data_IF_910646215054
#
_entry.id   IF_910646215054
#
_cell.length_a   1.000
_cell.length_b   1.000
_cell.length_c   1.000
_cell.angle_alpha   90.00
_cell.angle_beta   90.00
_cell.angle_gamma   90.00
#
_symmetry.space_group_name_H-M   'P 1'
#
loop_
_entity.id
_entity.type
_entity.pdbx_description
1 polymer ?
#
# COMPACT_ATOMS: atom_id res chain seq x y z
N UNK A 1 0.68 -2.42 -25.90
CA UNK A 1 1.09 -3.54 -25.28
C UNK A 1 0.15 -4.26 -23.82
N UNK A 2 -0.68 -5.03 -24.00
CA UNK A 2 -1.20 -5.28 -22.63
C UNK A 2 0.14 -5.63 -21.83
N UNK A 3 0.56 -4.59 -20.57
CA UNK A 3 1.56 -4.64 -19.75
C UNK A 3 0.78 -6.25 -18.71
N UNK A 4 1.48 -6.84 -17.95
CA UNK A 4 1.04 -8.26 -17.27
C UNK A 4 0.70 -7.20 -15.87
N UNK A 5 0.00 -7.68 -15.27
CA UNK A 5 -0.47 -6.92 -13.47
C UNK A 5 0.55 -8.39 -12.92
N UNK A 6 1.38 -7.89 -12.13
CA UNK A 6 2.31 -8.52 -11.50
C UNK A 6 1.91 -8.53 -10.07
N UNK A 7 2.11 -7.02 -9.93
CA UNK A 7 1.33 -6.38 -8.52
C UNK A 7 -0.02 -5.69 -8.58
N UNK A 8 -1.09 -6.02 -7.73
CA UNK A 8 -1.84 -5.29 -6.30
C UNK A 8 -1.57 -4.84 -5.26
N UNK A 9 -1.65 -3.53 -5.45
CA UNK A 9 -1.01 -2.98 -4.33
C UNK A 9 -2.55 -1.85 -3.50
N UNK A 10 -2.94 -2.39 -2.55
CA UNK A 10 -3.90 -1.76 -2.11
C UNK A 10 -4.54 -1.44 -0.34
N UNK A 11 -4.50 0.04 0.32
CA UNK A 11 -4.23 0.82 1.39
C UNK A 11 -4.52 1.21 1.49
N UNK A 12 -4.37 2.13 2.97
CA UNK A 12 -4.46 3.58 3.91
C UNK A 12 -3.95 4.02 4.88
N UNK A 13 -3.93 4.81 5.32
CA UNK A 13 -3.27 5.33 6.48
C UNK A 13 -3.94 6.45 6.61
N UNK A 14 -4.64 6.65 7.96
CA UNK A 14 -5.26 7.85 8.52
C UNK A 14 -4.95 8.07 10.33
N UNK A 15 -4.79 9.22 10.95
CA UNK A 15 -5.39 10.54 10.05
C UNK A 15 -3.61 10.74 9.00
N UNK A 16 -3.45 11.43 8.08
CA UNK A 16 -2.46 12.39 7.38
C UNK A 16 -2.33 13.70 7.73
N UNK A 17 -1.05 13.75 7.81
CA UNK A 17 -1.14 15.53 7.48
C UNK A 17 -0.55 16.17 5.86
N UNK A 18 -0.14 17.46 5.71
CA UNK A 18 0.44 17.69 4.58
C UNK A 18 2.05 16.96 4.21
N UNK A 19 2.75 16.77 4.51
CA UNK A 19 4.26 16.61 4.85
C UNK A 19 4.03 15.17 4.91
N UNK A 20 3.29 14.11 5.23
CA UNK A 20 3.28 12.73 5.35
C UNK A 20 2.86 12.43 4.09
N UNK A 21 1.59 13.24 3.66
CA UNK A 21 1.26 12.80 2.40
C UNK A 21 2.14 13.32 1.04
N UNK A 22 2.47 14.57 1.25
CA UNK A 22 3.69 14.75 0.20
C UNK A 22 5.02 13.46 0.20
N UNK A 23 5.18 13.19 1.17
CA UNK A 23 6.41 11.87 1.48
C UNK A 23 6.06 10.48 0.53
N UNK A 24 4.64 10.45 1.18
CA UNK A 24 3.91 9.39 0.70
C UNK A 24 4.12 9.46 -1.02
N UNK A 25 3.50 10.37 -1.30
CA UNK A 25 3.57 11.02 -2.92
C UNK A 25 5.11 10.72 -3.98
N UNK A 26 6.03 11.28 -2.90
CA UNK A 26 7.45 11.37 -3.66
C UNK A 26 7.63 9.23 -3.56
N UNK A 27 7.32 8.84 -2.16
CA UNK A 27 7.75 7.19 -2.50
C UNK A 27 7.05 6.59 -2.82
N UNK A 28 5.46 6.99 -4.04
CA UNK A 28 5.01 6.31 -4.83
C UNK A 28 5.54 6.65 -6.35
N UNK A 29 6.68 7.71 -6.53
CA UNK A 29 6.84 8.08 -7.57
C UNK A 29 7.64 6.80 -8.67
N UNK A 30 8.13 5.90 -8.36
CA UNK A 30 8.36 4.85 -8.77
C UNK A 30 7.77 3.82 -8.96
N UNK A 31 5.98 3.84 -8.87
CA UNK A 31 5.17 2.96 -9.39
C UNK A 31 5.30 3.23 -11.11
N UNK A 32 4.83 1.40 -11.68
CA UNK A 32 4.46 1.92 -12.69
C UNK A 32 3.16 0.85 -13.22
N UNK A 33 2.04 1.38 -13.40
CA UNK A 33 0.86 1.48 -12.92
C UNK A 33 0.45 0.84 -14.54
N UNK A 34 -0.71 0.15 -14.42
CA UNK A 34 -1.15 -0.37 -16.41
C UNK A 34 -1.99 0.64 -16.69
N UNK A 35 -2.59 1.41 -16.17
CA UNK A 35 -3.71 2.82 -16.69
C UNK A 35 -3.25 3.74 -15.73
N UNK A 36 -3.13 4.99 -16.29
CA UNK A 36 -3.05 6.35 -15.52
C UNK A 36 -4.06 6.74 -15.28
N UNK A 37 -5.28 6.56 -15.65
CA UNK A 37 -6.73 6.88 -15.16
C UNK A 37 -6.98 6.81 -13.60
N UNK A 38 -6.25 5.93 -13.04
CA UNK A 38 -6.56 5.93 -11.21
C UNK A 38 -5.16 6.32 -10.75
N UNK A 39 -5.16 7.57 -10.22
CA UNK A 39 -4.57 7.64 -9.25
C UNK A 39 -3.31 6.91 -8.08
N UNK A 40 -2.39 6.37 -8.09
CA UNK A 40 -1.70 5.46 -7.15
C UNK A 40 -1.84 5.89 -5.79
N UNK A 41 -2.23 7.20 -5.43
CA UNK A 41 -2.41 7.71 -3.92
C UNK A 41 -3.16 8.94 -4.43
N UNK A 42 -3.92 9.10 -3.44
CA UNK A 42 -5.20 10.09 -2.98
C UNK A 42 -5.48 10.49 -1.86
N UNK A 43 -5.90 11.65 -1.38
CA UNK A 43 -6.50 12.31 -0.50
C UNK A 43 -7.53 12.31 -0.11
N UNK A 44 -8.30 11.64 0.65
CA UNK A 44 -9.77 11.69 1.18
C UNK A 44 -9.80 12.34 2.52
N UNK A 45 -10.11 13.51 3.03
CA UNK A 45 -9.48 14.45 4.16
C UNK A 45 -8.53 14.10 4.66
N UNK A 46 -8.72 13.03 5.85
CA UNK A 46 -7.22 12.61 6.33
C UNK A 46 -6.79 11.56 6.05
N UNK A 47 -7.17 10.51 5.03
CA UNK A 47 -6.93 9.43 4.87
C UNK A 47 -6.30 9.97 3.63
N UNK A 48 -4.90 9.05 3.56
CA UNK A 48 -4.35 8.73 1.98
C UNK A 48 -4.59 7.41 2.05
N UNK A 49 -5.21 7.09 0.41
CA UNK A 49 -5.66 5.70 0.21
C UNK A 49 -4.80 5.61 -1.09
N UNK A 50 -3.83 4.32 -0.92
CA UNK A 50 -2.92 3.73 -2.47
C UNK A 50 -3.94 2.78 -3.33
N UNK A 51 -3.82 2.84 -4.23
CA UNK A 51 -4.85 2.20 -5.00
C UNK A 51 -3.88 1.82 -6.57
N UNK A 52 -3.67 0.68 -6.64
CA UNK A 52 -2.36 0.02 -7.83
C UNK A 52 -2.57 -0.93 -8.30
N UNK A 53 -2.57 -0.97 -9.74
CA UNK A 53 -2.42 -2.43 -10.06
C UNK A 53 -1.11 -2.25 -11.56
N UNK A 54 -0.10 -3.03 -11.62
CA UNK A 54 1.05 -2.56 -12.40
C UNK A 54 1.77 -3.99 -12.18
N UNK A 55 3.05 -3.38 -13.19
CA UNK A 55 4.37 -4.46 -12.63
C UNK A 55 5.28 -4.34 -11.60
N UNK A 56 5.30 -2.64 -11.26
CA UNK A 56 5.98 -2.55 -10.04
C UNK A 56 5.59 -1.66 -8.84
N UNK A 57 5.94 -1.49 -7.89
CA UNK A 57 5.78 -0.90 -7.20
C UNK A 57 6.41 -0.78 -5.74
N UNK A 58 6.62 0.64 -5.60
CA UNK A 58 8.00 0.24 -4.50
C UNK A 58 7.75 0.46 -3.01
N UNK A 59 7.43 -0.73 -2.86
CA UNK A 59 6.68 -1.26 -1.28
C UNK A 59 7.68 -0.60 -0.40
N UNK A 60 8.89 -1.27 -0.16
CA UNK A 60 9.63 -0.51 0.93
C UNK A 60 10.39 0.81 1.06
N UNK A 61 10.32 1.76 -0.25
CA UNK A 61 10.18 3.41 0.02
C UNK A 61 9.17 3.68 0.94
N UNK A 62 7.88 3.13 0.26
CA UNK A 62 6.69 3.53 0.99
C UNK A 62 6.35 3.18 2.52
N UNK A 63 6.93 2.04 2.90
CA UNK A 63 6.84 1.64 3.89
C UNK A 63 8.08 2.35 5.06
N UNK A 64 8.97 2.52 4.53
CA UNK A 64 10.15 3.37 5.06
C UNK A 64 9.41 5.15 5.35
N UNK A 65 8.83 5.33 4.09
CA UNK A 65 7.83 6.83 4.40
C UNK A 65 6.80 6.99 5.25
N UNK A 66 6.37 5.72 5.69
CA UNK A 66 4.88 5.57 6.72
C UNK A 66 5.96 5.33 7.47
N UNK A 67 7.05 4.43 7.91
CA UNK A 67 7.88 4.26 9.14
C UNK A 67 8.64 5.32 9.86
N UNK A 68 9.17 6.33 8.97
CA UNK A 68 9.74 7.43 9.57
C UNK A 68 8.41 8.70 10.44
N UNK A 69 7.25 8.52 10.31
CA UNK A 69 6.53 9.58 10.45
C UNK A 69 5.66 9.06 11.34
N UNK A 70 5.10 7.75 11.55
CA UNK A 70 4.33 7.17 12.40
C UNK A 70 3.74 6.90 13.21
N UNK A 71 2.85 8.03 13.76
CA UNK A 71 1.89 8.20 15.18
C UNK A 71 1.49 7.23 15.92
N UNK A 72 1.15 7.40 17.21
CA UNK A 72 0.66 5.91 18.04
C UNK A 72 -1.47 6.25 17.76
N UNK A 73 -1.18 7.17 17.38
CA UNK A 73 -3.08 7.34 16.66
C UNK A 73 -3.13 7.14 15.17
N UNK A 74 -2.46 7.18 14.16
CA UNK A 74 -2.40 6.29 13.06
C UNK A 74 -2.95 4.75 13.38
N UNK A 75 -3.85 4.72 12.41
CA UNK A 75 -4.21 3.50 11.83
C UNK A 75 -3.97 3.23 10.32
N UNK A 76 -4.20 1.79 10.09
CA UNK A 76 -4.16 1.55 8.50
C UNK A 76 -3.93 0.36 7.94
N UNK A 77 -3.48 -0.09 6.96
CA UNK A 77 -2.81 -1.40 6.14
C UNK A 77 -2.05 -0.42 5.02
N UNK A 78 -1.55 -1.46 4.38
CA UNK A 78 -0.91 -2.02 3.19
C UNK A 78 -0.72 -3.45 2.55
N UNK A 79 -1.94 -4.06 1.79
CA UNK A 79 -2.01 -5.12 0.67
C UNK A 79 -1.55 -4.90 -0.02
N UNK A 80 -0.40 -6.34 -0.54
CA UNK A 80 0.15 -6.16 -1.69
C UNK A 80 0.26 -8.20 -1.72
N UNK A 81 -0.81 -7.96 -2.93
CA UNK A 81 -0.53 -8.87 -3.78
C UNK A 81 0.15 -9.19 -4.84
N UNK A 82 1.15 -10.05 -4.55
CA UNK A 82 1.82 -10.59 -5.41
C UNK A 82 1.65 -11.90 -6.59
N UNK A 83 1.35 -11.58 -7.56
CA UNK A 83 0.34 -12.37 -8.72
C UNK A 83 1.65 -13.64 -9.11
N UNK A 84 3.16 -13.03 -9.44
CA UNK A 84 4.10 -13.87 -9.59
C UNK A 84 4.58 -15.23 -8.75
N UNK A 85 4.94 -14.82 -7.39
CA UNK A 85 5.33 -15.28 -6.17
C UNK A 85 3.99 -15.75 -5.77
N UNK A 86 2.66 -15.70 -5.96
CA UNK A 86 1.24 -16.53 -5.41
C UNK A 86 0.88 -16.00 -3.95
N UNK A 87 1.37 -14.75 -3.18
CA UNK A 87 0.87 -14.42 -1.91
C UNK A 87 0.70 -13.03 -1.84
N UNK A 88 -0.45 -12.74 -0.61
CA UNK A 88 -0.89 -11.86 -0.10
C UNK A 88 0.53 -11.31 1.12
N UNK A 89 0.46 -10.17 1.23
CA UNK A 89 1.72 -9.51 2.30
C UNK A 89 0.49 -8.35 2.95
N UNK A 90 0.21 -8.62 4.12
CA UNK A 90 -0.41 -7.67 4.01
C UNK A 90 0.79 -6.81 5.56
N UNK A 91 0.84 -5.57 5.60
CA UNK A 91 1.33 -4.51 6.53
C UNK A 91 0.69 -3.53 7.14
N UNK A 92 0.20 -3.93 8.56
CA UNK A 92 -0.65 -2.78 8.96
C UNK A 92 -0.10 -2.07 10.12
N UNK A 93 -0.72 -0.85 10.16
CA UNK A 93 -0.25 0.27 11.18
C UNK A 93 -1.19 0.43 11.73
N UNK A 94 -0.51 0.39 13.33
CA UNK A 94 -1.16 0.60 14.55
C UNK A 94 0.21 1.43 15.80
N UNK A 95 -0.58 1.73 16.90
CA UNK A 95 0.03 2.13 17.66
C UNK A 95 1.73 2.40 17.51
N UNK A 96 1.83 3.14 16.39
CA UNK A 96 3.16 3.41 16.15
C UNK A 96 3.94 2.36 15.63
N UNK A 97 3.30 1.37 15.16
CA UNK A 97 4.24 0.26 14.99
C UNK A 97 3.77 0.03 13.13
N UNK A 98 4.08 -1.08 12.59
CA UNK A 98 3.99 -1.69 11.26
C UNK A 98 4.19 -3.19 11.66
N UNK A 99 3.41 -3.63 11.63
CA UNK A 99 3.13 -5.38 11.30
C UNK A 99 2.97 -5.85 10.13
N UNK A 100 3.70 -7.05 10.05
CA UNK A 100 4.16 -7.38 8.61
C UNK A 100 3.56 -9.04 8.83
N UNK A 101 2.45 -9.91 7.88
CA UNK A 101 2.16 -11.07 7.99
C UNK A 101 1.86 -11.14 6.63
N UNK A 102 2.34 -12.64 5.66
CA UNK A 102 2.45 -12.98 4.56
C UNK A 102 1.30 -14.36 4.62
N UNK A 103 0.63 -14.75 3.63
CA UNK A 103 0.06 -15.85 3.66
C UNK A 103 -0.28 -16.52 1.79
N UNK A 104 -0.66 -17.36 1.38
CA UNK A 104 -0.47 -17.66 -0.13
C UNK A 104 -1.90 -17.28 -0.84
N UNK A 105 -1.62 -16.93 -1.61
CA UNK A 105 -3.10 -16.03 -2.54
C UNK A 105 -4.47 -17.75 -2.27
N UNK A 106 -4.12 -18.68 -2.13
CA UNK A 106 -5.43 -19.70 -2.33
C UNK A 106 -6.25 -19.60 -0.88
N UNK A 107 -5.33 -18.93 0.23
CA UNK A 107 -6.43 -18.29 1.39
C UNK A 107 -7.06 -16.82 1.04
N UNK A 108 -6.84 -16.10 0.01
CA UNK A 108 -7.24 -15.01 0.27
C UNK A 108 -9.16 -14.78 0.20
N UNK A 109 -9.74 -15.99 -0.01
CA UNK A 109 -11.26 -15.88 0.75
C UNK A 109 -11.02 -16.06 1.93
N UNK A 110 -10.41 -16.61 3.06
CA UNK A 110 -10.56 -17.08 4.16
C UNK A 110 -9.38 -15.89 5.01
N UNK A 111 -8.38 -15.00 4.47
CA UNK A 111 -8.58 -13.65 4.60
C UNK A 111 -9.17 -12.05 4.85
N UNK A 112 -10.32 -12.31 4.30
CA UNK A 112 -11.28 -11.47 4.11
C UNK A 112 -11.52 -11.22 5.54
N UNK A 113 -11.49 -11.42 6.73
CA UNK A 113 -11.81 -11.17 7.92
C UNK A 113 -11.01 -10.10 8.76
N UNK A 114 -11.35 -9.44 9.12
CA UNK A 114 -10.32 -8.71 10.43
C UNK A 114 -9.18 -8.03 10.15
#
# INVERSE_FOLDING_TARGET
MNQDILLKVYGHIYPVDAEEYAALTAACAGAMPTTDDVPVLELDGDMARISFEGCYFPVDEVLVAIRARLRPQQCGKLDVLDLDAWRLTRHTFEGGAIHSHSAPLNNVLDYSGF
#
